data_IF_673201262562
#
_entry.id   IF_673201262562
#
_cell.length_a   1.000
_cell.length_b   1.000
_cell.length_c   1.000
_cell.angle_alpha   90.00
_cell.angle_beta   90.00
_cell.angle_gamma   90.00
#
_symmetry.space_group_name_H-M   'P 1'
#
loop_
_entity.id
_entity.type
_entity.pdbx_description
1 polymer ?
#
# COMPACT_ATOMS: atom_id res chain seq x y z
N UNK A 1 0.37 -9.67 -18.13
CA UNK A 1 -0.65 -10.35 -16.89
C UNK A 1 0.12 -11.53 -16.43
N UNK A 2 0.73 -11.79 -15.09
CA UNK A 2 1.07 -12.78 -13.93
C UNK A 2 -0.45 -13.52 -13.32
N UNK A 3 -1.10 -14.38 -13.01
CA UNK A 3 -2.28 -15.46 -12.46
C UNK A 3 -1.97 -16.86 -13.06
N UNK A 4 -2.17 -17.36 -11.75
CA UNK A 4 -2.38 -18.83 -11.55
C UNK A 4 -3.80 -19.33 -11.58
N UNK A 5 -4.58 -18.63 -11.58
CA UNK A 5 -5.99 -19.04 -11.37
C UNK A 5 -6.84 -18.73 -12.44
N UNK A 6 -6.90 -17.43 -13.14
CA UNK A 6 -7.55 -16.26 -13.77
C UNK A 6 -6.54 -16.48 -15.21
N UNK A 7 -5.67 -17.28 -15.79
CA UNK A 7 -4.97 -16.98 -17.25
C UNK A 7 -5.44 -17.35 -18.05
N UNK A 8 -6.89 -17.92 -18.40
CA UNK A 8 -7.78 -18.57 -19.55
C UNK A 8 -8.54 -17.72 -19.10
N UNK A 9 -8.94 -17.02 -18.59
CA UNK A 9 -10.23 -16.03 -18.05
C UNK A 9 -9.78 -14.34 -18.93
N UNK A 10 -8.59 -14.30 -18.55
CA UNK A 10 -7.71 -13.33 -18.78
C UNK A 10 -7.29 -12.99 -20.66
N UNK A 11 -6.68 -14.27 -21.23
CA UNK A 11 -6.87 -14.87 -22.19
C UNK A 11 -7.58 -14.65 -23.35
N UNK A 12 -9.43 -14.93 -22.84
CA UNK A 12 -10.34 -14.48 -23.55
C UNK A 12 -10.58 -13.04 -23.52
N UNK A 13 -10.90 -12.41 -22.73
CA UNK A 13 -10.74 -10.79 -22.09
C UNK A 13 -10.25 -9.75 -23.07
N UNK A 14 -8.77 -10.47 -23.15
CA UNK A 14 -7.69 -9.91 -24.04
C UNK A 14 -7.43 -10.19 -25.25
N UNK A 15 -7.93 -11.75 -26.29
CA UNK A 15 -7.68 -11.48 -26.99
C UNK A 15 -7.42 -10.61 -28.12
N UNK A 16 -8.38 -9.47 -28.13
CA UNK A 16 -8.43 -8.15 -28.77
C UNK A 16 -6.76 -7.21 -29.09
N UNK A 17 -6.01 -7.35 -27.95
CA UNK A 17 -5.17 -6.71 -28.51
C UNK A 17 -3.27 -7.46 -28.34
N UNK A 18 -2.93 -6.97 -29.39
CA UNK A 18 -1.87 -7.58 -29.70
C UNK A 18 -0.46 -7.83 -28.72
N UNK A 19 -0.69 -6.56 -27.72
CA UNK A 19 0.78 -6.53 -27.05
C UNK A 19 0.08 -6.94 -25.74
N UNK A 20 -0.44 -8.10 -25.62
CA UNK A 20 -0.85 -8.73 -24.18
C UNK A 20 -0.03 -10.21 -23.97
N UNK A 21 0.62 -9.63 -22.74
CA UNK A 21 1.65 -11.27 -22.54
C UNK A 21 0.64 -11.95 -21.04
N UNK A 22 0.31 -13.41 -21.20
CA UNK A 22 -0.30 -13.92 -19.92
C UNK A 22 0.74 -14.95 -19.64
N UNK A 23 0.75 -15.10 -18.45
CA UNK A 23 1.85 -16.11 -17.46
C UNK A 23 1.17 -16.41 -16.80
N UNK A 24 0.76 -17.96 -16.46
CA UNK A 24 -0.24 -18.64 -16.02
C UNK A 24 1.23 -19.38 -15.05
N UNK A 25 1.69 -18.60 -13.94
CA UNK A 25 2.05 -18.83 -12.79
C UNK A 25 2.10 -17.73 -11.50
N UNK A 26 2.54 -18.37 -10.79
CA UNK A 26 2.63 -17.56 -9.46
C UNK A 26 3.48 -15.73 -9.94
N UNK A 27 3.43 -14.81 -9.46
CA UNK A 27 4.37 -14.04 -9.16
C UNK A 27 5.84 -13.50 -9.38
N UNK A 28 5.57 -14.39 -7.88
CA UNK A 28 7.28 -14.87 -7.07
C UNK A 28 8.41 -15.43 -7.94
N UNK A 29 7.72 -16.43 -8.82
CA UNK A 29 8.66 -17.48 -9.55
C UNK A 29 9.29 -16.86 -10.78
N UNK A 30 8.26 -15.81 -11.25
CA UNK A 30 8.70 -15.75 -13.17
C UNK A 30 8.99 -14.06 -13.07
N UNK A 31 8.59 -13.24 -12.11
CA UNK A 31 8.74 -12.05 -12.22
C UNK A 31 10.27 -11.45 -12.69
N UNK A 32 11.46 -12.11 -11.91
CA UNK A 32 12.45 -11.45 -11.92
C UNK A 32 13.51 -11.74 -13.02
N UNK A 33 13.00 -13.17 -13.82
CA UNK A 33 13.12 -13.45 -15.28
C UNK A 33 12.66 -12.65 -16.22
N UNK A 34 11.47 -12.00 -16.06
CA UNK A 34 10.96 -11.38 -16.93
C UNK A 34 11.12 -9.84 -17.19
N UNK A 35 11.81 -8.85 -16.03
CA UNK A 35 12.28 -8.00 -15.91
C UNK A 35 13.95 -8.65 -15.80
N UNK A 36 14.52 -8.92 -16.28
CA UNK A 36 16.22 -9.09 -16.32
C UNK A 36 16.74 -8.85 -17.86
N UNK A 37 16.16 -8.49 -18.50
CA UNK A 37 16.53 -7.77 -19.71
C UNK A 37 15.73 -6.79 -20.01
N UNK A 38 15.66 -6.30 -19.27
CA UNK A 38 14.94 -4.32 -19.64
C UNK A 38 15.24 -3.30 -18.97
N UNK A 39 16.33 -3.87 -19.20
CA UNK A 39 17.41 -2.38 -19.36
C UNK A 39 16.80 -1.25 -20.59
N UNK A 40 16.60 -0.19 -19.65
CA UNK A 40 16.44 0.81 -20.24
C UNK A 40 14.59 1.59 -20.77
N UNK A 41 14.27 0.60 -19.92
CA UNK A 41 12.94 0.35 -20.09
C UNK A 41 11.91 1.25 -18.98
N UNK A 42 10.80 2.53 -19.08
CA UNK A 42 9.92 2.20 -18.42
C UNK A 42 9.36 1.41 -17.54
N UNK A 43 9.16 1.02 -16.34
CA UNK A 43 8.70 0.12 -15.74
C UNK A 43 7.70 -0.16 -14.79
N UNK A 44 6.19 -0.20 -15.28
CA UNK A 44 5.16 0.19 -13.85
C UNK A 44 4.67 -1.61 -13.64
N UNK A 45 4.92 -1.69 -12.10
CA UNK A 45 3.81 -2.66 -11.35
C UNK A 45 3.43 -2.46 -10.82
N UNK A 46 2.13 -2.99 -11.32
CA UNK A 46 0.47 -2.92 -10.76
C UNK A 46 0.70 -4.36 -10.13
N UNK A 47 0.86 -4.63 -8.70
CA UNK A 47 0.76 -5.53 -7.73
C UNK A 47 -0.35 -5.87 -6.82
N UNK A 48 -1.29 -6.88 -7.12
CA UNK A 48 -2.45 -6.99 -6.82
C UNK A 48 -2.54 -8.65 -6.05
N UNK A 49 -2.29 -9.06 -4.71
CA UNK A 49 -2.25 -9.91 -4.42
C UNK A 49 -3.38 -11.10 -4.22
N UNK A 50 -3.24 -12.16 -4.16
CA UNK A 50 -3.93 -12.79 -3.53
C UNK A 50 -3.50 -13.29 -2.42
N UNK A 51 -3.44 -12.82 -1.14
CA UNK A 51 -2.93 -13.04 0.01
C UNK A 51 -1.64 -11.74 0.31
N UNK A 52 -0.69 -12.25 0.98
CA UNK A 52 0.42 -11.79 1.65
C UNK A 52 1.51 -12.01 0.86
N UNK A 53 1.97 -13.26 0.20
CA UNK A 53 2.87 -13.83 -0.03
C UNK A 53 3.95 -13.03 -1.17
N UNK A 54 2.73 -12.42 -2.38
CA UNK A 54 4.05 -11.57 -3.76
C UNK A 54 4.31 -10.30 -2.68
N UNK A 55 3.34 -9.67 -1.77
CA UNK A 55 4.39 -8.54 -0.94
C UNK A 55 6.23 -8.72 -0.30
N UNK A 56 6.50 -9.87 -0.62
CA UNK A 56 7.56 -9.77 0.05
C UNK A 56 9.13 -8.55 -0.49
N UNK A 57 9.39 -7.78 0.87
CA UNK A 57 9.84 -6.75 0.56
C UNK A 57 11.46 -7.20 -0.24
N UNK A 58 11.12 -8.34 -0.21
CA UNK A 58 13.27 -8.53 -0.88
C UNK A 58 13.17 -8.69 -2.53
N UNK A 59 11.93 -8.81 -3.24
CA UNK A 59 11.45 -8.46 -4.05
C UNK A 59 11.49 -6.85 -4.46
N UNK A 60 11.08 -6.33 -3.83
CA UNK A 60 10.90 -4.58 -4.43
C UNK A 60 12.21 -4.12 -4.40
N UNK A 61 12.78 -4.66 -2.84
CA UNK A 61 14.50 -4.20 -3.10
C UNK A 61 15.61 -4.59 -4.31
N UNK A 62 15.49 -5.72 -5.02
CA UNK A 62 15.54 -6.20 -5.69
C UNK A 62 15.42 -5.48 -7.33
N UNK A 63 14.03 -4.73 -7.32
CA UNK A 63 13.58 -4.39 -8.68
C UNK A 63 14.43 -2.65 -8.30
N UNK A 64 13.99 -1.92 -7.12
CA UNK A 64 15.14 -0.98 -7.36
C UNK A 64 16.83 -0.96 -7.16
N UNK A 65 16.95 -2.15 -7.66
CA UNK A 65 18.53 -2.04 -8.57
C UNK A 65 18.42 -2.59 -9.81
N UNK A 66 17.24 -2.84 -10.63
CA UNK A 66 17.60 -2.84 -11.65
C UNK A 66 17.90 -1.41 -12.87
N UNK A 67 18.75 -2.12 -13.60
CA UNK A 67 18.98 -0.76 -14.59
C UNK A 67 18.01 -0.48 -15.55
N UNK A 68 16.42 -0.12 -14.84
CA UNK A 68 15.46 0.42 -15.51
C UNK A 68 15.71 2.13 -15.98
N UNK A 69 15.15 2.82 -16.69
CA UNK A 69 15.27 3.85 -16.81
C UNK A 69 14.22 4.53 -15.77
N UNK A 70 12.98 3.62 -15.62
CA UNK A 70 12.41 4.18 -14.49
C UNK A 70 11.53 3.21 -14.25
N UNK A 71 11.35 3.02 -12.45
CA UNK A 71 10.65 2.11 -12.18
C UNK A 71 9.72 2.34 -11.24
N UNK A 72 7.94 1.90 -11.29
CA UNK A 72 7.45 2.56 -10.26
C UNK A 72 6.42 1.17 -9.79
N UNK A 73 6.17 1.00 -8.46
CA UNK A 73 4.82 -0.03 -8.45
C UNK A 73 3.84 0.74 -7.82
N UNK A 74 2.56 -0.12 -8.32
CA UNK A 74 1.32 0.39 -7.37
C UNK A 74 0.89 -0.99 -6.68
N UNK A 75 0.96 -0.96 -5.24
CA UNK A 75 1.09 -1.81 -4.68
C UNK A 75 -0.45 -2.13 -3.83
N UNK A 76 -1.37 -3.00 -3.92
CA UNK A 76 -2.66 -3.25 -3.13
C UNK A 76 -2.05 -4.37 -1.96
N UNK A 77 -2.02 -3.38 -1.25
CA UNK A 77 -1.37 -3.66 0.07
C UNK A 77 -2.25 -4.53 1.22
N UNK A 78 -2.38 -5.70 1.77
CA UNK A 78 -3.18 -6.24 2.53
C UNK A 78 -2.85 -6.11 3.78
N UNK A 79 -2.86 -5.01 4.25
CA UNK A 79 -1.83 -4.62 5.37
C UNK A 79 -2.64 -5.41 6.65
N UNK A 80 -4.00 -5.40 6.65
CA UNK A 80 -5.40 -6.16 7.75
C UNK A 80 -4.60 -7.46 7.77
N UNK A 81 -4.72 -8.33 6.37
CA UNK A 81 -4.45 -9.43 6.47
C UNK A 81 -3.26 -9.87 7.01
N UNK A 82 -2.10 -8.94 6.68
CA UNK A 82 -0.70 -9.59 7.20
C UNK A 82 -0.98 -9.58 8.94
N UNK A 83 -1.40 -8.50 9.66
CA UNK A 83 -1.32 -8.54 10.79
C UNK A 83 -2.30 -9.58 11.51
N UNK A 84 -3.49 -10.57 11.05
CA UNK A 84 -4.19 -11.17 11.10
C UNK A 84 -3.34 -12.43 11.30
N UNK A 85 -2.34 -12.73 10.32
CA UNK A 85 -1.51 -14.27 10.09
C UNK A 85 -0.25 -13.93 11.14
N UNK A 86 0.12 -12.81 11.06
CA UNK A 86 1.18 -12.55 12.50
C UNK A 86 0.36 -12.98 13.57
N UNK A 87 -0.91 -12.78 14.38
CA UNK A 87 -0.95 -13.14 15.41
C UNK A 87 -1.01 -14.52 15.49
N UNK A 88 -1.71 -15.07 14.27
CA UNK A 88 -1.69 -16.51 13.88
C UNK A 88 -0.40 -17.25 14.41
N UNK A 89 0.79 -17.09 13.33
CA UNK A 89 1.96 -17.38 13.56
C UNK A 89 2.89 -17.18 14.57
N UNK A 90 2.40 -16.34 15.54
CA UNK A 90 2.52 -15.99 17.60
C UNK A 90 1.78 -16.65 18.48
N UNK A 91 0.85 -17.53 17.95
CA UNK A 91 -0.39 -18.52 18.38
C UNK A 91 -1.65 -17.23 19.35
N UNK A 92 -1.43 -16.16 19.02
CA UNK A 92 -2.21 -15.27 19.54
C UNK A 92 -3.46 -14.86 18.43
N UNK A 93 -4.90 -14.86 19.28
CA UNK A 93 -6.26 -14.58 18.69
C UNK A 93 -6.40 -13.37 18.11
N UNK A 94 -6.39 -13.22 16.73
CA UNK A 94 -7.05 -12.32 16.18
C UNK A 94 -8.55 -12.05 16.62
N UNK A 95 -8.39 -10.66 17.15
CA UNK A 95 -9.99 -10.03 17.92
C UNK A 95 -10.80 -9.36 16.91
N UNK A 96 -10.57 -8.79 16.03
CA UNK A 96 -11.53 -8.10 14.89
C UNK A 96 -11.19 -9.67 13.33
N UNK A 97 -11.60 -10.75 13.65
CA UNK A 97 -11.87 -11.53 12.66
C UNK A 97 -13.17 -11.32 11.70
N UNK A 98 -14.33 -11.15 12.97
CA UNK A 98 -15.55 -11.11 11.79
C UNK A 98 -15.57 -10.00 10.93
N UNK A 99 -14.53 -9.03 10.95
CA UNK A 99 -14.63 -8.11 10.10
C UNK A 99 -14.37 -8.02 8.97
N UNK A 100 -13.29 -9.71 8.79
CA UNK A 100 -12.86 -9.81 7.69
C UNK A 100 -13.63 -10.58 6.83
N UNK A 101 -14.86 -11.05 7.21
CA UNK A 101 -15.76 -11.86 6.79
C UNK A 101 -16.55 -11.34 5.78
N UNK A 102 -16.52 -10.00 5.67
CA UNK A 102 -17.12 -8.82 4.58
C UNK A 102 -16.03 -9.52 3.25
N UNK A 103 -14.39 -9.69 3.34
CA UNK A 103 -14.33 -10.17 2.01
C UNK A 103 -14.40 -11.26 1.24
N UNK A 104 -14.68 -10.84 0.36
CA UNK A 104 -15.09 -12.34 -0.92
C UNK A 104 -13.92 -13.25 -1.07
N UNK A 105 -12.76 -12.45 -1.35
CA UNK A 105 -11.30 -12.45 -1.23
C UNK A 105 -9.96 -13.27 -0.37
N UNK A 106 -11.84 -14.03 0.55
CA UNK A 106 -10.25 -14.33 1.34
C UNK A 106 -9.34 -15.24 1.48
N UNK A 107 -8.39 -15.24 1.54
CA UNK A 107 -7.65 -16.73 1.31
C UNK A 107 -7.56 -17.17 2.58
N UNK A 108 -7.88 -18.03 2.30
CA UNK A 108 -7.73 -19.68 3.86
C UNK A 108 -6.86 -20.19 4.05
N UNK A 109 -5.73 -19.83 3.46
CA UNK A 109 -4.52 -20.47 4.27
C UNK A 109 -3.69 -19.63 5.48
N UNK A 110 -4.37 -20.16 6.08
CA UNK A 110 -3.83 -19.85 7.62
C UNK A 110 -2.46 -19.82 7.46
N UNK A 111 -1.11 -19.33 8.29
CA UNK A 111 -0.33 -19.42 8.28
C UNK A 111 -0.45 -19.87 10.19
N UNK A 112 0.48 -20.85 10.37
CA UNK A 112 0.41 -22.02 11.44
C UNK A 112 1.13 -21.24 12.19
N UNK A 113 1.16 -21.96 13.85
CA UNK A 113 1.78 -21.22 14.89
C UNK A 113 3.05 -22.20 14.87
N UNK A 114 3.98 -22.04 13.98
CA UNK A 114 5.69 -22.10 13.60
C UNK A 114 6.57 -21.30 13.67
N UNK A 115 7.79 -21.74 13.60
CA UNK A 115 9.08 -20.55 13.28
C UNK A 115 9.29 -20.65 11.97
N UNK A 116 8.75 -21.45 10.91
CA UNK A 116 8.03 -21.32 9.61
C UNK A 116 7.71 -20.12 8.90
N UNK A 117 6.18 -19.60 9.37
CA UNK A 117 5.81 -18.77 9.62
C UNK A 117 6.49 -17.72 10.21
N UNK A 118 6.81 -17.49 10.76
CA UNK A 118 7.48 -15.98 11.47
C UNK A 118 8.88 -15.93 10.39
N UNK A 119 9.09 -16.72 9.96
CA UNK A 119 10.22 -16.40 9.48
C UNK A 119 9.85 -16.18 7.67
N UNK A 120 8.81 -16.77 7.38
CA UNK A 120 7.88 -16.06 6.11
C UNK A 120 7.23 -14.39 6.37
N UNK A 121 6.87 -14.60 7.29
CA UNK A 121 6.67 -13.18 7.58
C UNK A 121 7.46 -12.10 8.08
N UNK A 122 8.82 -12.57 8.24
CA UNK A 122 10.07 -11.62 7.81
C UNK A 122 10.81 -11.11 7.09
N UNK A 123 10.12 -12.12 5.80
CA UNK A 123 10.81 -11.77 4.76
C UNK A 123 9.61 -10.71 3.84
N UNK A 124 8.29 -11.34 4.36
CA UNK A 124 6.86 -10.52 3.50
C UNK A 124 7.56 -8.83 4.11
N UNK A 125 7.80 -8.84 5.17
CA UNK A 125 7.79 -7.29 6.05
C UNK A 125 9.31 -6.95 5.97
N UNK A 126 10.02 -7.51 5.19
CA UNK A 126 11.69 -7.17 5.23
C UNK A 126 12.23 -7.10 6.64
N UNK A 127 11.82 -7.26 7.91
CA UNK A 127 12.60 -7.39 8.99
C UNK A 127 11.31 -8.07 10.26
N UNK A 128 11.72 -8.18 11.53
CA UNK A 128 10.91 -8.46 12.37
C UNK A 128 10.19 -7.70 12.94
N UNK A 129 10.44 -6.31 12.73
CA UNK A 129 9.70 -5.61 13.34
C UNK A 129 8.85 -5.49 13.79
N UNK A 130 7.56 -6.27 12.97
CA UNK A 130 6.35 -6.18 13.31
C UNK A 130 5.75 -7.48 14.81
N UNK A 131 6.94 -8.22 14.92
CA UNK A 131 6.51 -8.69 16.03
C UNK A 131 6.28 -7.85 17.32
N UNK A 132 7.02 -6.81 17.66
CA UNK A 132 6.59 -6.26 18.67
C UNK A 132 4.98 -5.59 18.36
N UNK A 133 4.62 -5.17 17.40
CA UNK A 133 3.59 -4.62 17.53
C UNK A 133 2.37 -5.96 17.80
N UNK A 134 2.69 -7.12 17.44
CA UNK A 134 1.84 -7.95 17.85
C UNK A 134 1.83 -8.14 19.14
N UNK A 135 3.48 -8.10 19.91
CA UNK A 135 2.93 -8.00 21.59
C UNK A 135 2.17 -6.64 21.99
N UNK A 136 2.32 -5.87 21.32
CA UNK A 136 1.86 -4.82 22.00
C UNK A 136 0.13 -4.58 21.98
N UNK A 137 -0.19 -5.55 20.88
CA UNK A 137 -1.72 -6.07 20.58
C UNK A 137 -1.90 -7.10 21.32
N UNK A 138 -1.26 -8.18 21.71
CA UNK A 138 -1.69 -9.08 22.35
C UNK A 138 -2.03 -8.18 24.43
N UNK A 139 -0.86 -7.71 24.51
CA UNK A 139 -1.13 -7.12 25.76
C UNK A 139 -2.30 -6.08 26.02
N UNK A 140 -3.06 -5.88 24.82
CA UNK A 140 -4.52 -4.49 24.92
C UNK A 140 -3.92 -3.22 24.73
N UNK A 141 -2.40 -3.01 24.96
CA UNK A 141 -1.87 -1.69 24.42
C UNK A 141 -2.65 -0.89 23.47
N UNK A 142 -2.89 -2.18 22.43
CA UNK A 142 -3.14 -1.48 21.26
C UNK A 142 -4.16 -1.92 20.64
N UNK A 143 -5.16 -1.66 19.64
CA UNK A 143 -6.38 -2.52 18.92
C UNK A 143 -6.03 -3.07 17.36
N UNK A 144 -6.16 -3.93 16.70
CA UNK A 144 -5.97 -4.33 15.16
C UNK A 144 -5.70 -3.62 14.47
N UNK A 145 -6.33 -1.95 14.67
CA UNK A 145 -6.47 -0.75 13.60
C UNK A 145 -5.16 -0.32 13.83
N UNK A 146 -4.25 0.19 15.06
CA UNK A 146 -3.37 0.73 15.55
C UNK A 146 -2.55 -0.28 14.84
N UNK A 147 -2.39 -1.77 15.21
CA UNK A 147 -1.33 -2.28 14.96
C UNK A 147 -1.04 -2.77 13.21
N UNK A 148 -2.12 -2.79 12.69
CA UNK A 148 -2.70 -2.23 10.89
C UNK A 148 -1.89 -0.73 10.54
N UNK A 149 -2.28 -0.08 11.38
CA UNK A 149 -1.94 1.89 11.06
C UNK A 149 -0.32 1.87 11.19
N UNK A 150 0.07 0.75 12.59
CA UNK A 150 1.69 1.02 13.18
C UNK A 150 2.72 0.23 11.88
N UNK A 151 2.08 -1.12 11.38
CA UNK A 151 2.58 -1.83 10.67
C UNK A 151 2.81 -1.58 9.11
N UNK A 152 1.60 -0.62 8.66
CA UNK A 152 1.86 -0.39 7.20
C UNK A 152 2.84 1.63 7.50
N UNK A 153 2.67 1.94 8.56
CA UNK A 153 4.35 3.21 8.27
C UNK A 153 5.12 2.48 8.76
N UNK A 154 5.70 1.66 9.07
CA UNK A 154 7.18 0.91 9.18
C UNK A 154 7.52 0.07 7.82
N UNK A 155 6.49 -0.44 7.32
CA UNK A 155 6.35 -1.08 5.86
C UNK A 155 6.51 -0.19 4.80
N UNK A 156 6.01 1.13 4.94
CA UNK A 156 6.64 2.24 3.69
C UNK A 156 7.57 2.81 4.30
N UNK A 157 8.62 2.87 5.35
CA UNK A 157 9.64 3.74 5.88
C UNK A 157 10.67 2.23 5.35
N UNK A 158 10.64 0.82 5.33
CA UNK A 158 11.10 0.28 4.84
C UNK A 158 11.68 0.68 3.31
N UNK A 159 10.61 0.62 2.69
CA UNK A 159 10.23 0.88 1.30
C UNK A 159 10.88 2.58 1.00
N UNK A 160 10.68 3.13 1.50
CA UNK A 160 11.30 4.75 1.26
C UNK A 160 13.31 4.74 1.50
N UNK A 161 13.77 3.21 2.03
CA UNK A 161 15.09 3.19 1.55
C UNK A 161 15.32 2.39 0.43
N UNK A 162 14.27 2.42 -0.40
CA UNK A 162 15.19 1.96 -1.94
C UNK A 162 13.93 2.97 -2.52
N UNK A 163 13.26 3.84 -2.31
CA UNK A 163 13.00 4.24 -3.55
C UNK A 163 12.35 5.73 -2.49
N UNK A 164 13.10 6.77 -3.78
CA UNK A 164 13.04 8.40 -2.75
C UNK A 164 11.79 8.56 -2.24
N UNK A 165 10.23 8.03 -3.27
CA UNK A 165 9.16 8.58 -2.84
C UNK A 165 7.76 7.51 -2.57
N UNK A 166 7.66 7.65 -1.56
CA UNK A 166 6.01 6.30 -1.20
C UNK A 166 5.25 6.89 -0.79
N UNK A 167 4.04 6.48 -1.44
CA UNK A 167 3.10 7.47 -1.55
C UNK A 167 2.34 6.09 -0.49
N UNK A 168 0.85 6.33 0.46
CA UNK A 168 0.07 5.57 0.94
C UNK A 168 -1.33 6.03 1.24
N UNK A 169 -2.01 5.63 0.43
CA UNK A 169 -3.49 5.94 0.80
C UNK A 169 -4.40 4.66 0.97
N UNK A 170 -4.95 4.55 2.53
CA UNK A 170 -5.83 4.17 3.17
C UNK A 170 -7.13 3.51 1.95
N UNK A 171 -7.18 2.59 1.65
CA UNK A 171 -8.78 1.68 0.43
C UNK A 171 -9.95 1.59 2.47
N UNK A 172 -10.90 2.10 2.26
CA UNK A 172 -11.97 1.64 3.04
C UNK A 172 -13.18 1.68 2.32
N UNK A 173 -13.94 0.11 2.43
CA UNK A 173 -15.10 -0.37 1.70
C UNK A 173 -16.31 0.85 2.20
N UNK A 174 -16.22 1.36 3.55
CA UNK A 174 -17.75 1.74 3.31
C UNK A 174 -17.49 3.34 4.25
N UNK A 175 -17.89 4.46 4.12
CA UNK A 175 -17.78 5.58 5.20
C UNK A 175 -18.02 5.25 6.74
N UNK A 176 -16.76 5.78 7.44
CA UNK A 176 -16.92 5.29 9.16
C UNK A 176 -16.26 3.97 9.37
N UNK A 177 -15.89 3.14 8.40
CA UNK A 177 -14.94 1.70 8.21
C UNK A 177 -13.45 1.91 8.09
N UNK A 178 -12.65 1.53 9.08
CA UNK A 178 -11.41 1.80 8.70
C UNK A 178 -10.90 0.89 7.77
N UNK A 179 -9.66 1.21 7.37
CA UNK A 179 -9.02 1.09 6.11
C UNK A 179 -8.76 -0.83 6.31
N UNK A 180 -9.12 -1.12 4.95
CA UNK A 180 -8.73 -2.91 5.10
C UNK A 180 -7.68 -2.99 4.02
N UNK A 181 -7.39 -2.39 3.21
CA UNK A 181 -6.39 -2.28 2.53
C UNK A 181 -5.79 -1.14 2.35
N UNK A 182 -4.29 -1.32 1.74
CA UNK A 182 -3.85 0.22 1.32
C UNK A 182 -2.92 0.09 -0.21
N UNK A 183 -3.54 1.47 -0.80
CA UNK A 183 -2.94 1.77 -1.94
C UNK A 183 -1.39 1.87 -1.65
N UNK A 184 -0.31 1.53 -1.96
CA UNK A 184 0.86 2.02 -1.79
C UNK A 184 1.68 2.20 -3.24
N UNK A 185 2.00 3.47 -3.70
CA UNK A 185 2.89 3.51 -4.87
C UNK A 185 4.47 4.17 -4.13
N UNK A 186 5.04 3.55 -5.21
CA UNK A 186 6.65 3.42 -5.04
C UNK A 186 7.26 4.52 -6.22
N UNK A 187 8.47 5.69 -6.24
CA UNK A 187 8.95 5.41 -7.53
C UNK A 187 10.10 6.67 -6.81
N UNK A 188 10.83 6.61 -7.91
CA UNK A 188 12.36 7.06 -7.76
C UNK A 188 12.09 8.72 -8.80
N UNK A 189 11.40 8.67 -9.29
CA UNK A 189 11.07 9.97 -10.00
C UNK A 189 10.26 10.60 -9.71
N UNK A 190 10.13 12.43 -9.26
CA UNK A 190 9.26 13.56 -8.96
C UNK A 190 8.25 13.44 -9.39
N UNK A 191 7.93 13.76 -10.75
CA UNK A 191 6.98 13.54 -11.70
C UNK A 191 5.82 11.95 -11.55
N UNK A 192 6.63 11.40 -11.04
CA UNK A 192 5.68 10.03 -10.89
C UNK A 192 4.86 10.01 -9.36
N UNK A 193 5.51 10.35 -8.56
CA UNK A 193 5.27 10.35 -7.56
C UNK A 193 3.96 11.86 -7.50
N UNK A 194 4.40 12.90 -7.90
CA UNK A 194 3.20 13.61 -8.04
C UNK A 194 1.78 13.41 -9.00
N UNK A 195 2.32 13.01 -10.34
CA UNK A 195 0.96 12.00 -10.80
C UNK A 195 0.30 11.42 -9.94
N UNK A 196 0.96 10.64 -9.67
CA UNK A 196 0.24 9.24 -8.69
C UNK A 196 -0.73 9.84 -7.44
N UNK A 197 -0.18 10.85 -7.11
CA UNK A 197 -0.76 11.59 -6.04
C UNK A 197 -2.12 12.23 -6.19
N UNK A 198 -2.05 12.78 -7.21
CA UNK A 198 -2.83 13.54 -7.78
C UNK A 198 -4.51 12.64 -8.53
N UNK A 199 -3.87 11.39 -8.76
CA UNK A 199 -4.81 10.18 -9.25
C UNK A 199 -5.57 9.84 -8.13
N UNK A 200 -4.18 9.94 -7.19
CA UNK A 200 -4.91 8.66 -5.75
C UNK A 200 -6.11 9.84 -5.05
N UNK A 201 -5.67 11.19 -5.30
CA UNK A 201 -6.89 12.52 -4.59
C UNK A 201 -8.10 12.06 -5.54
N UNK A 202 -7.83 12.56 -6.71
CA UNK A 202 -8.97 12.46 -7.38
C UNK A 202 -10.23 11.13 -7.39
N UNK A 203 -9.46 9.92 -7.21
CA UNK A 203 -10.30 8.65 -6.57
C UNK A 203 -10.59 8.47 -5.22
N UNK A 204 -9.86 9.43 -4.30
CA UNK A 204 -9.96 9.35 -3.10
C UNK A 204 -11.80 10.36 -3.03
N UNK A 205 -11.66 11.33 -3.57
CA UNK A 205 -13.12 12.39 -3.91
C UNK A 205 -13.85 11.33 -4.25
N UNK A 206 -14.01 10.41 -5.47
CA UNK A 206 -15.01 9.70 -6.44
C UNK A 206 -15.54 8.31 -4.69
N UNK A 207 -14.22 7.86 -4.21
CA UNK A 207 -14.81 6.88 -3.59
C UNK A 207 -15.35 7.51 -1.86
N UNK A 208 -15.27 8.75 -1.79
CA UNK A 208 -16.15 9.37 -0.81
C UNK A 208 -17.75 9.69 -1.48
N UNK A 209 -17.84 10.38 -3.00
CA UNK A 209 -19.41 9.77 -3.62
C UNK A 209 -19.90 8.55 -3.27
N UNK A 210 -19.36 8.05 -3.57
CA UNK A 210 -19.63 6.54 -3.86
C UNK A 210 -20.06 5.69 -2.73
N UNK A 211 -19.59 6.13 -1.51
CA UNK A 211 -19.79 5.72 -0.14
C UNK A 211 -20.97 6.15 0.69
N UNK A 212 -21.23 7.17 0.17
CA UNK A 212 -22.65 8.19 0.79
C UNK A 212 -23.49 8.31 -0.32
N UNK A 213 -23.65 7.21 -1.15
CA UNK A 213 -24.52 6.93 -2.18
C UNK A 213 -25.27 8.22 -3.14
N UNK A 214 -23.84 9.24 -3.87
CA UNK A 214 -24.29 10.55 -3.90
C UNK A 214 -25.29 11.58 -3.29
N UNK A 215 -25.55 11.24 -2.38
CA UNK A 215 -26.23 11.91 -1.04
C UNK A 215 -24.78 13.44 -0.95
N UNK A 216 -25.43 14.66 -0.68
CA UNK A 216 -25.29 15.36 -0.06
C UNK A 216 -25.68 15.35 0.79
N UNK A 217 -24.75 15.10 1.73
CA UNK A 217 -25.55 14.98 3.16
C UNK A 217 -25.55 16.31 3.79
N UNK A 218 -26.62 17.31 3.34
CA UNK A 218 -26.48 18.85 4.28
C UNK A 218 -26.12 18.76 6.00
N UNK A 219 -26.55 17.97 6.60
CA UNK A 219 -26.20 18.13 7.90
C UNK A 219 -26.03 16.50 8.38
N UNK A 220 -24.52 16.51 8.48
CA UNK A 220 -23.96 15.08 9.07
C UNK A 220 -22.85 15.66 10.36
N UNK A 221 -23.68 15.62 11.86
CA UNK A 221 -23.08 15.92 12.70
C UNK A 221 -22.04 14.94 13.62
N UNK A 222 -22.04 13.47 13.01
CA UNK A 222 -21.28 12.60 13.10
C UNK A 222 -19.88 12.18 12.44
N UNK A 223 -19.59 13.46 11.32
CA UNK A 223 -18.05 13.23 10.75
C UNK A 223 -16.99 13.56 11.83
N UNK A 224 -17.11 12.99 12.67
CA UNK A 224 -15.79 12.28 12.87
C UNK A 224 -14.54 12.60 11.69
N UNK A 225 -14.31 13.29 11.20
CA UNK A 225 -13.44 13.56 9.85
C UNK A 225 -12.52 13.91 10.59
N UNK A 226 -11.04 13.38 10.31
CA UNK A 226 -9.76 14.06 10.41
C UNK A 226 -10.19 15.46 9.34
N UNK A 227 -10.47 16.18 9.34
CA UNK A 227 -10.52 17.54 8.60
C UNK A 227 -9.09 18.07 9.30
N UNK A 228 -7.98 18.07 8.51
CA UNK A 228 -7.29 18.81 9.01
C UNK A 228 -7.31 20.09 8.74
N UNK A 229 -7.20 20.65 10.14
CA UNK A 229 -7.38 21.93 9.91
C UNK A 229 -6.20 22.64 8.88
N UNK A 230 -6.60 23.74 8.25
CA UNK A 230 -6.32 24.95 7.41
C UNK A 230 -4.92 25.27 8.05
N UNK A 231 -5.14 25.67 9.45
CA UNK A 231 -3.70 25.96 9.60
C UNK A 231 -3.11 25.23 10.51
N UNK A 232 -2.81 23.89 10.28
CA UNK A 232 -2.26 22.93 10.86
C UNK A 232 -1.28 22.03 9.10
N UNK A 233 -2.33 22.67 7.95
CA UNK A 233 -1.42 22.17 6.55
C UNK A 233 -0.24 23.01 6.46
N UNK A 234 -1.39 25.04 6.74
CA UNK A 234 -0.13 25.83 6.39
C UNK A 234 1.41 25.54 7.34
N UNK A 235 1.32 25.20 8.63
CA UNK A 235 2.14 25.21 9.28
C UNK A 235 3.04 23.99 9.34
N UNK A 236 2.55 22.76 8.54
CA UNK A 236 3.59 21.48 7.96
C UNK A 236 4.02 21.94 6.80
N UNK A 237 3.26 22.78 5.51
CA UNK A 237 3.73 23.53 4.48
C UNK A 237 5.44 24.44 4.80
N UNK A 238 4.98 25.40 5.72
CA UNK A 238 5.84 26.15 6.52
C UNK A 238 7.20 25.12 6.61
N UNK A 239 6.90 24.44 8.10
CA UNK A 239 7.91 23.56 8.63
C UNK A 239 8.51 22.78 7.42
N UNK A 240 7.95 22.19 6.01
CA UNK A 240 8.85 21.51 5.30
C UNK A 240 9.45 22.61 4.76
N UNK A 241 8.68 23.83 4.30
CA UNK A 241 9.79 24.69 3.22
C UNK A 241 11.08 25.11 3.84
N UNK A 242 10.69 25.07 5.17
CA UNK A 242 12.15 25.91 5.94
C UNK A 242 13.50 25.28 6.09
N UNK A 243 13.41 23.86 5.48
CA UNK A 243 13.95 22.97 5.77
C UNK A 243 14.96 23.04 4.21
N UNK A 244 14.50 24.09 3.11
CA UNK A 244 15.60 24.30 2.39
C UNK A 244 16.25 25.57 2.25
N UNK A 245 17.50 25.35 2.90
CA UNK A 245 18.44 26.45 2.52
C UNK A 245 19.23 27.01 1.20
N UNK A 246 18.87 26.31 0.16
CA UNK A 246 18.97 26.83 -1.34
C UNK A 246 17.84 26.68 -1.98
N UNK A 247 17.99 27.29 -3.66
CA UNK A 247 17.17 27.12 -4.62
C UNK A 247 16.90 25.47 -4.68
N UNK A 248 15.59 24.76 -4.31
CA UNK A 248 14.79 23.38 -4.89
C UNK A 248 13.98 23.17 -6.11
N UNK A 249 13.92 22.57 -6.77
CA UNK A 249 12.95 22.04 -7.67
C UNK A 249 11.36 22.38 -7.49
N UNK A 250 10.67 23.05 -7.27
CA UNK A 250 9.48 22.80 -6.60
C UNK A 250 8.70 21.41 -6.49
N UNK A 251 8.65 21.00 -7.91
CA UNK A 251 8.00 19.20 -7.66
C UNK A 251 8.98 18.64 -7.12
N UNK A 252 9.81 18.76 -7.08
CA UNK A 252 10.95 17.73 -6.33
C UNK A 252 10.40 17.54 -5.16
N UNK A 253 10.41 19.30 -4.08
CA UNK A 253 10.29 19.40 -2.69
C UNK A 253 8.64 19.27 -2.53
N UNK A 254 7.69 18.80 -3.45
CA UNK A 254 6.81 18.80 -3.83
C UNK A 254 6.00 17.72 -3.31
N UNK A 255 7.27 16.53 -3.75
CA UNK A 255 7.06 14.83 -3.93
C UNK A 255 7.89 14.59 -2.52
N UNK A 256 8.73 15.05 -1.86
CA UNK A 256 8.98 14.86 -0.99
C UNK A 256 8.19 15.40 0.52
N UNK A 257 7.35 16.27 -0.04
CA UNK A 257 6.16 17.15 1.39
C UNK A 257 5.13 15.88 1.36
N UNK A 258 4.65 15.39 -0.12
CA UNK A 258 3.13 14.38 0.20
C UNK A 258 3.97 13.10 0.43
N UNK A 259 5.15 12.62 0.70
CA UNK A 259 6.36 11.22 0.58
C UNK A 259 6.28 11.42 2.22
N UNK A 260 6.42 12.52 2.61
CA UNK A 260 6.62 12.75 4.36
C UNK A 260 5.52 13.05 5.17
N UNK A 261 4.41 14.05 4.39
CA UNK A 261 3.01 14.00 5.12
C UNK A 261 1.87 13.13 4.41
N UNK A 262 1.98 13.00 4.04
CA UNK A 262 0.95 12.01 2.93
C UNK A 262 -0.01 12.99 2.52
N UNK A 263 -0.74 12.34 1.14
CA UNK A 263 -1.87 12.51 0.53
C UNK A 263 -2.81 13.17 1.08
N UNK A 264 -3.26 12.62 2.11
CA UNK A 264 -4.89 12.89 2.57
C UNK A 264 -5.01 14.95 3.50
N UNK A 265 -3.55 15.62 3.43
CA UNK A 265 -3.38 16.85 3.34
C UNK A 265 -3.76 17.90 1.80
N UNK A 266 -4.25 16.94 1.00
CA UNK A 266 -4.84 18.04 0.02
C UNK A 266 -6.71 17.82 0.28
N UNK A 267 -6.88 17.30 0.64
CA UNK A 267 -8.74 17.27 0.37
C UNK A 267 -9.64 17.54 1.91
N UNK A 268 -8.44 18.90 2.44
CA UNK A 268 -9.35 19.62 2.80
C UNK A 268 -9.90 21.01 3.14
N UNK A 269 -9.55 20.98 1.66
CA UNK A 269 -9.64 22.73 0.76
C UNK A 269 -11.05 22.46 0.52
#
# INVERSE_FOLDING_TARGET
FIDLNYANDLHINTSGYDDVQIISDNYENVILDLLQNKRDYNVFLYIDPYGIKALQSSLFDTYSQKPFNSIELLINFNSFGFIREACHSMGIKFREESMLTDLVEYDSTHMDHSQKSVQELNKIAGGDYWQQIIYDYKNNTINGYDAEMKFSLMYCNRLKMKYNYVLNMPLRLKEGQRPKYRLIHCTNHEDGCLLMAENMCNRWEVMKDIQNDYQTCLWDENHNNEIINPSEIETKVREHYSKYKEKTRLKKSLAEFFTQYGICLLYTS
#
